data_IF_377778614630
#
_entry.id   IF_377778614630
#
_cell.length_a   1.000
_cell.length_b   1.000
_cell.length_c   1.000
_cell.angle_alpha   90.00
_cell.angle_beta   90.00
_cell.angle_gamma   90.00
#
_symmetry.space_group_name_H-M   'P 1'
#
loop_
_entity.id
_entity.type
_entity.pdbx_description
1 polymer ?
#
# COMPACT_ATOMS: atom_id res chain seq x y z
N UNK A 1 -8.52 19.31 -15.35
CA UNK A 1 -9.45 18.35 -16.62
C UNK A 1 -11.11 17.70 -15.58
N UNK A 2 -11.97 18.47 -15.35
CA UNK A 2 -12.81 17.84 -14.64
C UNK A 2 -14.21 17.34 -15.81
N UNK A 3 -14.42 15.82 -15.90
CA UNK A 3 -15.84 15.68 -16.38
C UNK A 3 -17.03 16.77 -15.98
N UNK A 4 -17.68 16.95 -17.26
CA UNK A 4 -18.54 18.13 -16.99
C UNK A 4 -19.82 17.28 -16.02
N UNK A 5 -19.84 16.40 -15.89
CA UNK A 5 -21.07 15.91 -14.96
C UNK A 5 -20.80 16.56 -12.97
N UNK A 6 -21.63 15.54 -12.38
CA UNK A 6 -21.48 15.92 -10.74
C UNK A 6 -21.52 14.90 -10.06
N UNK A 7 -21.65 13.97 -11.27
CA UNK A 7 -22.10 12.27 -10.61
C UNK A 7 -20.96 11.16 -10.35
N UNK A 8 -21.11 11.00 -9.22
CA UNK A 8 -20.06 9.88 -8.58
C UNK A 8 -20.59 8.64 -9.39
N UNK A 9 -19.91 8.36 -10.80
CA UNK A 9 -20.42 7.08 -10.83
C UNK A 9 -18.84 6.06 -11.78
N UNK A 10 -18.53 5.04 -11.65
CA UNK A 10 -17.62 4.29 -12.11
C UNK A 10 -18.49 4.01 -13.51
N UNK A 11 -16.91 4.45 -13.95
CA UNK A 11 -16.65 4.73 -15.51
C UNK A 11 -15.07 4.52 -16.15
N UNK A 12 -14.56 3.84 -16.52
CA UNK A 12 -13.18 3.84 -16.42
C UNK A 12 -13.03 4.39 -18.17
N UNK A 13 -14.02 4.70 -18.85
CA UNK A 13 -13.82 5.23 -20.60
C UNK A 13 -14.16 7.03 -20.38
N UNK A 14 -15.32 7.02 -19.94
CA UNK A 14 -15.96 8.62 -19.71
C UNK A 14 -14.96 9.20 -18.31
N UNK A 15 -15.16 8.55 -17.14
CA UNK A 15 -14.92 9.08 -16.20
C UNK A 15 -13.54 8.35 -15.56
N UNK A 16 -12.51 8.16 -15.96
CA UNK A 16 -11.53 7.68 -15.61
C UNK A 16 -10.70 8.12 -14.17
N UNK A 17 -11.00 9.42 -13.49
CA UNK A 17 -10.39 10.28 -12.74
C UNK A 17 -11.66 9.56 -11.51
N UNK A 18 -12.93 9.59 -11.59
CA UNK A 18 -13.45 9.25 -10.67
C UNK A 18 -14.16 7.96 -10.49
N UNK A 19 -13.35 7.22 -11.17
CA UNK A 19 -13.55 5.82 -11.45
C UNK A 19 -12.18 5.31 -10.54
N UNK A 20 -10.82 5.51 -10.81
CA UNK A 20 -9.72 5.50 -9.91
C UNK A 20 -9.79 6.12 -8.32
N UNK A 21 -10.62 7.09 -7.80
CA UNK A 21 -10.82 7.64 -6.89
C UNK A 21 -11.71 6.13 -6.03
N UNK A 22 -12.73 6.06 -7.11
CA UNK A 22 -13.53 5.44 -6.04
C UNK A 22 -13.03 3.70 -5.48
N UNK A 23 -11.96 3.17 -6.73
CA UNK A 23 -10.77 2.04 -6.33
C UNK A 23 -10.55 2.22 -5.39
N UNK A 24 -9.72 3.53 -5.12
CA UNK A 24 -8.76 3.77 -4.17
C UNK A 24 -10.26 3.45 -2.51
N UNK A 25 -10.85 4.03 -2.82
CA UNK A 25 -12.05 4.30 -1.63
C UNK A 25 -12.34 3.10 -1.21
N UNK A 26 -12.83 1.92 -2.54
CA UNK A 26 -13.29 0.62 -1.86
C UNK A 26 -12.27 -0.10 -1.27
N UNK A 27 -10.98 -0.25 -1.77
CA UNK A 27 -9.62 -0.66 -1.53
C UNK A 27 -9.46 -0.62 -0.03
N UNK A 28 -9.72 0.80 0.60
CA UNK A 28 -9.11 1.31 1.82
C UNK A 28 -10.19 1.16 2.67
N UNK A 29 -11.30 1.42 2.57
CA UNK A 29 -12.33 1.44 3.61
C UNK A 29 -13.55 -0.18 3.11
N UNK A 30 -12.87 -1.02 2.25
CA UNK A 30 -13.83 -2.45 2.23
C UNK A 30 -15.65 -2.13 2.20
N UNK A 31 -15.83 -1.08 1.53
CA UNK A 31 -16.86 -1.30 0.71
C UNK A 31 -16.64 -1.18 -0.51
N UNK A 32 -17.85 -1.67 -1.26
CA UNK A 32 -18.20 -1.80 -2.93
C UNK A 32 -18.61 -0.94 -3.86
N UNK A 33 -18.10 -0.46 -5.12
CA UNK A 33 -18.43 0.36 -5.68
C UNK A 33 -20.07 1.00 -6.00
N UNK A 34 -20.92 -0.24 -5.57
CA UNK A 34 -22.24 0.62 -5.49
C UNK A 34 -23.04 1.18 -4.81
N UNK A 35 -21.94 0.69 -3.49
CA UNK A 35 -22.40 1.62 -2.17
C UNK A 35 -21.81 2.40 -1.65
N UNK A 36 -20.76 2.96 -2.26
CA UNK A 36 -20.02 4.37 -2.22
C UNK A 36 -20.86 5.35 -3.42
N UNK A 37 -21.35 4.69 -4.89
CA UNK A 37 -22.15 5.31 -5.71
C UNK A 37 -23.51 5.70 -5.28
N UNK A 38 -24.38 4.83 -4.28
CA UNK A 38 -24.91 5.29 -3.95
C UNK A 38 -25.24 6.25 -2.85
N UNK A 39 -24.05 5.72 -2.17
CA UNK A 39 -23.30 6.51 -0.58
C UNK A 39 -23.21 8.34 -1.42
N UNK A 40 -22.64 8.64 -2.55
CA UNK A 40 -22.61 9.82 -3.07
C UNK A 40 -23.22 10.12 -4.04
N UNK A 41 -24.69 9.77 -4.13
CA UNK A 41 -25.43 10.60 -5.11
C UNK A 41 -26.01 11.49 -4.81
N UNK A 42 -26.11 12.24 -5.47
CA UNK A 42 -26.99 13.58 -5.19
C UNK A 42 -25.53 14.73 -4.70
N UNK A 43 -24.25 13.87 -4.14
CA UNK A 43 -23.32 14.65 -3.76
C UNK A 43 -22.33 15.36 -5.04
N UNK A 44 -21.03 16.22 -4.49
CA UNK A 44 -20.27 17.04 -5.39
C UNK A 44 -19.31 16.25 -4.93
N UNK A 45 -18.40 16.42 -6.02
CA UNK A 45 -17.08 16.09 -6.00
C UNK A 45 -16.27 16.65 -5.10
N UNK A 46 -16.67 17.81 -4.63
CA UNK A 46 -15.51 17.88 -3.49
C UNK A 46 -15.57 17.62 -2.23
N UNK A 47 -16.89 16.85 -1.46
CA UNK A 47 -17.73 15.84 -0.61
C UNK A 47 -17.00 14.58 -0.99
N UNK A 48 -17.06 14.37 -2.22
CA UNK A 48 -16.48 12.76 -2.56
C UNK A 48 -14.90 12.71 -2.36
N UNK A 49 -13.92 13.84 -2.73
CA UNK A 49 -12.86 13.72 -2.74
C UNK A 49 -12.26 14.11 -1.15
N UNK A 50 -13.08 14.68 -0.30
CA UNK A 50 -12.82 15.16 0.99
C UNK A 50 -12.92 14.41 1.59
N UNK A 51 -13.77 12.72 1.53
CA UNK A 51 -14.28 11.46 2.07
C UNK A 51 -12.64 10.42 1.40
N UNK A 52 -12.68 10.57 0.61
CA UNK A 52 -11.55 9.79 -0.14
C UNK A 52 -10.19 10.05 0.48
N UNK A 53 -10.05 11.62 0.49
CA UNK A 53 -8.89 12.15 0.94
C UNK A 53 -8.36 11.36 2.56
N UNK A 54 -9.64 11.73 3.44
CA UNK A 54 -9.89 11.39 5.10
C UNK A 54 -9.59 9.52 5.27
N UNK A 55 -10.18 9.20 4.22
CA UNK A 55 -10.13 7.51 4.73
C UNK A 55 -8.48 7.11 4.28
N UNK A 56 -7.95 7.63 2.93
CA UNK A 56 -6.63 7.29 3.07
C UNK A 56 -5.58 7.62 4.21
N UNK A 57 -6.06 9.17 4.58
CA UNK A 57 -5.22 9.30 5.56
C UNK A 57 -5.46 9.02 7.24
N UNK A 58 -6.77 8.15 7.67
CA UNK A 58 -6.93 7.14 8.25
C UNK A 58 -6.49 5.77 8.34
N UNK A 59 -6.32 5.46 7.45
CA UNK A 59 -5.78 3.76 6.84
C UNK A 59 -4.05 4.41 6.90
N UNK A 60 -3.36 5.07 6.79
CA UNK A 60 -2.06 5.52 6.78
C UNK A 60 -1.41 6.03 8.10
N UNK A 61 -2.43 6.84 8.62
CA UNK A 61 -2.07 6.93 10.27
C UNK A 61 -1.56 5.95 10.62
N UNK A 62 -2.14 4.82 11.61
CA UNK A 62 -0.97 4.06 11.75
C UNK A 62 0.51 3.61 11.29
N UNK A 63 0.47 2.92 10.06
CA UNK A 63 1.55 2.58 9.64
C UNK A 63 2.53 3.99 9.80
N UNK A 64 2.16 5.03 9.73
CA UNK A 64 3.55 6.16 9.50
C UNK A 64 3.83 6.54 11.11
N UNK A 65 2.96 6.22 12.30
CA UNK A 65 3.47 6.31 13.40
C UNK A 65 4.12 5.13 14.11
N UNK A 66 3.78 3.97 13.88
CA UNK A 66 4.58 2.75 13.61
C UNK A 66 6.53 3.12 12.78
N UNK A 67 6.35 3.98 11.65
CA UNK A 67 7.74 3.86 10.85
C UNK A 67 8.31 4.85 12.10
N UNK A 68 7.10 6.08 12.20
CA UNK A 68 8.32 7.08 13.09
C UNK A 68 8.84 6.65 13.98
N UNK A 69 7.61 5.85 15.23
CA UNK A 69 8.22 4.91 16.40
C UNK A 69 9.95 3.87 15.86
N UNK A 70 10.08 3.15 14.93
CA UNK A 70 11.07 2.39 14.40
C UNK A 70 11.99 3.55 14.68
N UNK A 71 11.84 4.54 13.84
CA UNK A 71 12.59 5.40 13.16
C UNK A 71 13.40 6.16 14.40
N UNK A 72 12.57 6.29 15.84
CA UNK A 72 13.37 6.85 16.95
C UNK A 72 14.12 6.14 17.91
N UNK A 73 14.16 4.84 17.59
CA UNK A 73 14.43 3.40 17.98
C UNK A 73 15.75 3.22 17.21
N UNK A 74 16.59 3.56 16.85
CA UNK A 74 18.14 3.31 15.97
C UNK A 74 17.81 1.80 16.11
N UNK A 75 18.27 1.43 17.47
CA UNK A 75 19.24 0.32 18.10
C UNK A 75 17.90 -0.93 17.83
N UNK A 76 16.24 -0.69 18.30
CA UNK A 76 15.57 -1.55 18.08
C UNK A 76 15.45 -1.88 16.34
N UNK A 77 15.46 -0.62 15.46
CA UNK A 77 15.67 -1.18 14.44
C UNK A 77 16.60 -1.85 13.74
N UNK A 78 17.90 -1.70 13.62
CA UNK A 78 18.64 -2.49 14.08
C UNK A 78 18.87 -3.94 14.49
N UNK A 79 18.54 -4.16 15.55
CA UNK A 79 18.92 -5.43 16.13
C UNK A 79 17.32 -5.87 15.15
N UNK A 80 16.26 -5.69 14.91
CA UNK A 80 15.51 -6.28 14.05
C UNK A 80 15.99 -6.79 12.30
N UNK A 81 17.03 -5.85 12.06
CA UNK A 81 17.50 -6.11 10.89
C UNK A 81 18.84 -6.96 10.66
N UNK A 82 19.21 -6.63 11.95
CA UNK A 82 20.13 -8.08 12.14
C UNK A 82 19.33 -9.44 12.29
N UNK A 83 18.43 -9.39 13.04
CA UNK A 83 17.77 -10.54 13.08
C UNK A 83 17.17 -11.56 11.37
N UNK A 84 16.37 -10.44 10.93
CA UNK A 84 16.23 -10.56 9.09
C UNK A 84 17.52 -10.76 8.68
N UNK A 85 18.82 -10.34 8.62
CA UNK A 85 19.67 -10.61 8.01
C UNK A 85 20.43 -12.17 8.20
N UNK A 86 20.56 -12.47 9.38
CA UNK A 86 20.96 -14.05 10.07
C UNK A 86 19.67 -15.16 9.65
N UNK A 87 18.73 -14.95 9.66
CA UNK A 87 17.86 -15.24 9.24
C UNK A 87 17.75 -15.77 7.55
N UNK A 88 17.82 -14.79 6.67
CA UNK A 88 18.17 -14.83 5.39
C UNK A 88 19.34 -15.47 5.04
N UNK A 89 20.52 -15.47 5.51
CA UNK A 89 22.17 -15.85 5.54
C UNK A 89 21.99 -17.22 5.56
N UNK A 90 20.99 -17.89 6.75
CA UNK A 90 21.15 -19.03 6.76
C UNK A 90 20.14 -19.73 5.21
N UNK A 91 19.33 -19.23 4.81
CA UNK A 91 18.85 -20.01 3.78
C UNK A 91 19.79 -19.41 2.35
N UNK A 92 20.73 -18.64 2.62
CA UNK A 92 21.44 -18.06 1.49
C UNK A 92 22.89 -19.29 1.21
N UNK A 93 23.00 -19.47 2.40
CA UNK A 93 24.32 -20.48 2.56
C UNK A 93 24.00 -21.69 1.92
N UNK A 94 23.41 -22.64 1.95
CA UNK A 94 22.92 -23.35 1.23
C UNK A 94 23.13 -23.77 -0.10
N UNK A 95 22.00 -22.49 -0.64
CA UNK A 95 22.15 -22.32 -2.35
C UNK A 95 23.94 -21.61 -2.68
N UNK A 96 24.75 -21.40 -1.61
CA UNK A 96 25.55 -20.87 -2.05
C UNK A 96 26.57 -22.03 -1.85
N UNK A 97 26.59 -22.64 -1.01
CA UNK A 97 27.40 -24.01 -0.99
C UNK A 97 27.31 -25.12 -2.49
N UNK A 98 25.86 -24.68 -2.60
CA UNK A 98 25.89 -26.27 -3.83
C UNK A 98 25.99 -25.63 -4.95
N UNK A 99 26.17 -23.97 -5.32
CA UNK A 99 26.51 -23.55 -6.33
C UNK A 99 28.37 -23.30 -6.08
N UNK A 100 28.92 -23.25 -5.07
CA UNK A 100 30.03 -23.36 -5.05
C UNK A 100 30.71 -24.47 -5.11
N UNK A 101 29.82 -26.28 -4.78
CA UNK A 101 30.41 -27.38 -5.00
C UNK A 101 30.50 -27.83 -6.81
N UNK A 102 29.26 -26.81 -7.14
CA UNK A 102 28.74 -27.05 -8.63
C UNK A 102 29.77 -26.42 -9.51
N UNK A 103 30.59 -25.30 -9.39
CA UNK A 103 31.33 -24.55 -9.91
C UNK A 103 32.92 -24.75 -9.83
N UNK A 104 33.01 -25.91 -8.57
CA UNK A 104 34.38 -26.41 -8.15
C UNK A 104 35.39 -25.38 -7.34
N UNK A 105 34.33 -24.64 -7.05
CA UNK A 105 35.01 -23.47 -5.68
C UNK A 105 35.66 -23.86 -4.70
N UNK A 106 36.44 -23.29 -3.76
CA UNK A 106 36.36 -23.08 -2.18
C UNK A 106 35.62 -22.51 -1.78
N UNK A 107 34.46 -23.23 -0.73
CA UNK A 107 33.61 -22.23 0.31
C UNK A 107 34.33 -21.53 1.36
N UNK A 108 33.60 -20.41 1.28
CA UNK A 108 34.17 -19.70 2.27
C UNK A 108 33.83 -19.76 3.38
#
# INVERSE_FOLDING_TARGET
MTDTGREVRFDTEEKPGISNLLTIHCALSGKTIPELEAEFEGKGYGDFKASVAEIVVEYLRPIRLRTLELLEDEKYLLKILREGADKARIVAEKTLSDTYKNLGLVER
#
